data_IF_398400050615
#
_entry.id   IF_398400050615
#
_cell.length_a   1.000
_cell.length_b   1.000
_cell.length_c   1.000
_cell.angle_alpha   90.00
_cell.angle_beta   90.00
_cell.angle_gamma   90.00
#
_symmetry.space_group_name_H-M   'P 1'
#
loop_
_entity.id
_entity.type
_entity.pdbx_description
1 polymer ?
#
# COMPACT_ATOMS: atom_id res chain seq x y z
N UNK A 1 -40.31 30.41 -18.71
CA UNK A 1 -40.82 29.19 -17.63
C UNK A 1 -39.73 28.11 -17.84
N UNK A 2 -39.67 27.60 -19.04
CA UNK A 2 -39.17 26.38 -19.62
C UNK A 2 -37.15 26.75 -19.27
N UNK A 3 -36.89 27.86 -20.04
CA UNK A 3 -35.85 28.27 -20.10
C UNK A 3 -35.05 28.27 -18.40
N UNK A 4 -35.75 28.63 -17.53
CA UNK A 4 -35.19 29.15 -16.04
C UNK A 4 -35.25 27.30 -15.36
N UNK A 5 -35.99 26.51 -15.65
CA UNK A 5 -35.79 25.46 -15.43
C UNK A 5 -35.00 24.82 -15.82
N UNK A 6 -34.41 24.83 -17.17
CA UNK A 6 -32.94 24.45 -17.60
C UNK A 6 -31.82 24.56 -16.80
N UNK A 7 -31.72 26.08 -16.85
CA UNK A 7 -30.81 27.08 -15.92
C UNK A 7 -30.79 26.45 -14.69
N UNK A 8 -31.65 26.04 -13.51
CA UNK A 8 -31.48 25.53 -12.57
C UNK A 8 -30.81 23.75 -12.59
N UNK A 9 -31.67 23.13 -13.41
CA UNK A 9 -30.96 21.85 -13.45
C UNK A 9 -29.63 21.69 -14.06
N UNK A 10 -29.57 22.28 -14.71
CA UNK A 10 -27.81 22.72 -14.70
C UNK A 10 -26.80 23.57 -13.63
N UNK A 11 -27.42 23.97 -13.16
CA UNK A 11 -26.47 24.88 -11.58
C UNK A 11 -27.00 23.88 -10.86
N UNK A 12 -28.03 22.85 -10.65
CA UNK A 12 -28.09 21.48 -9.59
C UNK A 12 -27.11 20.26 -10.07
N UNK A 13 -26.79 20.56 -11.37
CA UNK A 13 -25.74 19.45 -11.90
C UNK A 13 -24.29 20.22 -11.34
N UNK A 14 -23.98 21.33 -12.17
CA UNK A 14 -22.90 21.61 -11.99
C UNK A 14 -22.41 21.38 -10.25
N UNK A 15 -23.18 22.25 -9.62
CA UNK A 15 -23.17 22.27 -8.56
C UNK A 15 -22.51 20.94 -8.08
N UNK A 16 -23.54 20.09 -7.79
CA UNK A 16 -23.38 17.94 -7.40
C UNK A 16 -22.24 17.65 -7.86
N UNK A 17 -21.61 18.27 -9.31
CA UNK A 17 -20.27 17.85 -9.72
C UNK A 17 -19.52 18.27 -9.21
N UNK A 18 -19.17 19.39 -8.76
CA UNK A 18 -18.71 19.97 -7.77
C UNK A 18 -18.13 20.05 -6.12
N UNK A 19 -19.27 19.58 -6.02
CA UNK A 19 -19.27 19.15 -4.22
C UNK A 19 -18.50 17.20 -4.80
N UNK A 20 -19.30 16.90 -5.13
CA UNK A 20 -18.93 15.46 -5.36
C UNK A 20 -16.80 15.59 -5.63
N UNK A 21 -16.49 16.54 -6.33
CA UNK A 21 -14.92 16.55 -6.43
C UNK A 21 -14.43 16.99 -5.14
N UNK A 22 -15.04 18.00 -4.79
CA UNK A 22 -14.36 18.10 -3.17
C UNK A 22 -13.72 17.45 -2.11
N UNK A 23 -15.21 16.39 -2.06
CA UNK A 23 -15.00 15.32 -0.99
C UNK A 23 -13.95 14.34 -1.60
N UNK A 24 -14.22 13.67 -2.77
CA UNK A 24 -12.97 12.96 -3.67
C UNK A 24 -11.49 13.33 -3.20
N UNK A 25 -11.50 15.05 -3.01
CA UNK A 25 -9.75 15.40 -2.70
C UNK A 25 -9.47 15.35 -1.32
N UNK A 26 -10.88 15.61 -0.51
CA UNK A 26 -10.58 15.44 0.77
C UNK A 26 -10.08 14.05 1.16
N UNK A 27 -10.68 13.42 0.41
CA UNK A 27 -10.43 11.59 0.93
C UNK A 27 -9.22 11.45 0.60
N UNK A 28 -8.98 11.60 -1.19
CA UNK A 28 -7.33 11.53 -1.14
C UNK A 28 -6.27 12.04 -0.26
N UNK A 29 -6.50 13.08 0.04
CA UNK A 29 -5.59 14.24 0.87
C UNK A 29 -5.23 13.21 2.32
N UNK A 30 -6.51 12.99 2.85
CA UNK A 30 -6.30 12.10 4.20
C UNK A 30 -5.61 10.87 3.96
N UNK A 31 -5.73 10.10 3.03
CA UNK A 31 -4.96 8.57 1.87
C UNK A 31 -3.72 8.91 2.43
N UNK A 32 -3.35 9.77 1.76
CA UNK A 32 -1.98 10.69 0.98
C UNK A 32 -1.03 10.35 3.03
N UNK A 33 -1.93 11.31 3.78
CA UNK A 33 -1.66 11.33 5.46
C UNK A 33 -1.39 10.49 5.68
N UNK A 34 -2.16 9.55 5.97
CA UNK A 34 -1.85 8.32 6.25
C UNK A 34 -1.02 7.36 5.96
N UNK A 35 -0.64 7.51 4.29
CA UNK A 35 0.60 6.57 4.01
C UNK A 35 2.03 7.21 4.47
N UNK A 36 2.12 8.55 4.24
CA UNK A 36 3.00 9.30 4.83
C UNK A 36 3.69 9.05 6.13
N UNK A 37 2.34 8.84 7.12
CA UNK A 37 2.47 8.69 8.70
C UNK A 37 2.68 6.94 8.38
N UNK A 38 2.67 6.03 7.79
CA UNK A 38 2.76 4.92 8.01
C UNK A 38 4.59 4.82 7.30
N UNK A 39 4.85 5.41 5.81
CA UNK A 39 6.10 5.32 5.52
C UNK A 39 6.86 5.61 6.22
N UNK A 40 7.00 6.94 7.01
CA UNK A 40 7.76 7.72 8.14
C UNK A 40 8.13 6.88 9.30
N UNK A 41 7.08 5.68 9.61
CA UNK A 41 7.17 5.12 10.95
C UNK A 41 7.87 3.50 10.37
N UNK A 42 7.94 3.21 9.40
CA UNK A 42 8.30 1.94 9.27
C UNK A 42 9.06 1.71 7.37
N UNK A 43 9.64 2.79 7.00
CA UNK A 43 10.29 2.74 6.02
C UNK A 43 11.85 2.26 6.04
N UNK A 44 12.30 2.61 7.33
CA UNK A 44 13.57 1.84 8.17
C UNK A 44 13.71 0.70 8.42
N UNK A 45 12.10 0.14 8.61
CA UNK A 45 12.28 -1.77 8.77
C UNK A 45 12.04 -1.99 7.50
N UNK A 46 11.16 -1.90 6.43
CA UNK A 46 11.38 -2.30 5.37
C UNK A 46 12.63 -2.16 4.74
N UNK A 47 13.65 -0.95 4.49
CA UNK A 47 14.88 -1.47 3.95
C UNK A 47 15.68 -2.31 4.69
N UNK A 48 15.82 -2.05 6.33
CA UNK A 48 17.17 -3.38 7.07
C UNK A 48 16.47 -4.61 6.51
N UNK A 49 15.14 -4.76 6.82
CA UNK A 49 14.51 -6.24 6.06
C UNK A 49 14.92 -6.41 4.24
N UNK A 50 15.13 -5.52 3.36
CA UNK A 50 15.52 -5.77 2.26
C UNK A 50 17.18 -6.02 2.38
N UNK A 51 17.83 -5.00 3.05
CA UNK A 51 19.07 -5.72 3.42
C UNK A 51 19.66 -6.84 3.77
N UNK A 52 18.88 -7.67 4.69
CA UNK A 52 18.94 -8.70 5.44
C UNK A 52 18.26 -10.08 5.11
N UNK A 53 17.30 -9.90 4.24
CA UNK A 53 16.74 -10.63 3.42
C UNK A 53 16.54 -11.05 1.77
N UNK A 54 16.91 -9.88 1.20
CA UNK A 54 16.79 -9.85 -0.45
C UNK A 54 15.53 -9.47 -1.06
N UNK A 55 14.62 -9.38 0.33
CA UNK A 55 13.02 -8.77 -0.64
C UNK A 55 12.84 -7.47 -0.24
N UNK A 56 12.15 -7.00 -1.87
CA UNK A 56 12.56 -5.20 -2.21
C UNK A 56 12.02 -4.65 -0.94
N UNK A 57 12.35 -3.24 -0.72
CA UNK A 57 11.18 -2.26 0.36
C UNK A 57 10.32 -1.59 -0.20
N UNK A 58 10.01 -1.89 -1.32
CA UNK A 58 8.73 -0.76 -1.88
C UNK A 58 7.90 -2.32 -1.57
N UNK A 59 8.02 -3.88 -1.76
CA UNK A 59 7.56 -5.01 -2.02
C UNK A 59 6.89 -4.86 -0.06
N UNK A 60 7.84 -5.01 0.77
CA UNK A 60 7.19 -5.25 2.09
C UNK A 60 6.61 -3.75 2.64
N UNK A 61 6.86 -2.70 1.92
CA UNK A 61 6.20 -1.55 2.60
C UNK A 61 4.61 -1.64 1.84
N UNK A 62 5.16 -1.54 0.80
CA UNK A 62 3.83 -1.90 -0.30
C UNK A 62 2.59 -2.94 0.33
N UNK A 63 2.89 -3.79 0.46
CA UNK A 63 2.31 -4.98 1.31
C UNK A 63 1.58 -4.92 2.38
N UNK A 64 2.40 -4.00 3.51
CA UNK A 64 2.12 -3.52 4.74
C UNK A 64 1.14 -2.64 4.39
N UNK A 65 1.53 -1.66 3.61
CA UNK A 65 0.47 -0.40 3.60
C UNK A 65 -0.85 -1.07 2.63
N UNK A 66 -0.90 -2.21 2.01
CA UNK A 66 -2.18 -2.93 0.96
C UNK A 66 -2.71 -4.17 2.37
N UNK A 67 -2.02 -5.02 2.83
CA UNK A 67 -2.44 -5.34 3.92
C UNK A 67 -3.26 -5.49 5.38
N UNK A 68 -2.58 -4.08 6.10
CA UNK A 68 -2.64 -3.32 6.90
C UNK A 68 -4.11 -2.07 7.15
N UNK A 69 -4.75 -1.73 5.59
CA UNK A 69 -5.29 -0.69 5.58
C UNK A 69 -4.56 0.39 6.07
N UNK A 70 -3.46 0.61 5.53
CA UNK A 70 -2.38 1.57 5.97
C UNK A 70 -2.41 1.42 7.64
N UNK A 71 -2.45 0.70 8.16
CA UNK A 71 -1.96 0.05 9.58
C UNK A 71 -3.42 0.13 10.32
N UNK A 72 -4.61 0.74 9.64
CA UNK A 72 -5.82 0.80 10.42
C UNK A 72 -7.08 -0.52 10.16
N UNK A 73 -6.42 -1.72 9.96
CA UNK A 73 -7.03 -2.73 10.01
C UNK A 73 -7.47 -2.94 11.93
N UNK A 74 -8.62 -3.68 11.89
CA UNK A 74 -8.75 -4.42 13.17
C UNK A 74 -7.57 -5.48 13.23
N UNK A 75 -7.33 -5.98 12.53
CA UNK A 75 -6.17 -6.81 13.02
C UNK A 75 -5.05 -6.54 13.07
N UNK A 76 -4.68 -5.49 12.19
CA UNK A 76 -3.52 -4.96 12.20
C UNK A 76 -2.98 -3.98 13.83
N UNK A 77 -4.28 -3.15 14.40
CA UNK A 77 -4.58 -2.41 15.61
C UNK A 77 -4.30 -3.25 17.10
N UNK A 78 -5.29 -4.47 16.58
CA UNK A 78 -5.10 -5.75 17.80
C UNK A 78 -3.86 -6.54 18.01
N UNK A 79 -3.28 -6.22 17.04
CA UNK A 79 -2.13 -7.36 16.86
C UNK A 79 -0.91 -7.37 16.33
N UNK A 80 -0.57 -5.97 16.01
CA UNK A 80 0.62 -5.44 15.18
C UNK A 80 0.66 -6.40 13.77
N UNK A 81 -0.14 -7.31 13.48
CA UNK A 81 -0.07 -8.12 12.20
C UNK A 81 -0.23 -6.80 10.75
N UNK A 82 0.62 -6.81 10.19
CA UNK A 82 0.53 -5.67 9.12
C UNK A 82 0.72 -6.81 7.69
N UNK A 83 0.40 -7.77 7.62
CA UNK A 83 0.77 -8.73 6.61
C UNK A 83 0.24 -10.00 6.32
N UNK A 84 -1.35 -10.10 7.37
CA UNK A 84 -2.55 -10.65 7.38
C UNK A 84 -1.66 -12.56 7.35
N UNK A 85 -0.82 -12.50 8.30
CA UNK A 85 -0.09 -14.16 8.25
C UNK A 85 -0.89 -14.60 9.20
N UNK A 86 -1.09 -15.59 8.70
CA UNK A 86 -2.07 -17.10 9.18
C UNK A 86 -1.21 -17.64 10.11
N UNK A 87 -1.69 -18.58 11.23
CA UNK A 87 -0.47 -18.96 12.00
C UNK A 87 -0.06 -20.07 11.84
N UNK A 88 -0.25 -21.09 10.77
CA UNK A 88 -0.28 -22.30 9.73
C UNK A 88 0.25 -23.02 10.81
N UNK A 89 0.82 -24.28 10.58
CA UNK A 89 0.87 -25.75 11.46
C UNK A 89 2.10 -25.50 12.55
N UNK A 90 2.99 -24.77 11.53
CA UNK A 90 4.35 -24.18 12.07
C UNK A 90 4.18 -23.25 13.23
N UNK A 91 3.38 -22.02 13.58
CA UNK A 91 3.08 -21.09 14.42
C UNK A 91 3.19 -21.91 15.97
N UNK A 92 3.75 -20.86 16.96
CA UNK A 92 4.05 -21.02 18.15
C UNK A 92 3.68 -20.12 19.15
N UNK A 93 3.76 -18.47 18.63
CA UNK A 93 3.31 -17.58 19.15
C UNK A 93 1.75 -17.05 19.42
N UNK A 94 2.19 -15.93 19.96
CA UNK A 94 0.55 -15.64 19.98
C UNK A 94 -0.49 -15.99 19.08
N UNK A 95 -1.87 -15.82 19.01
CA UNK A 95 -2.59 -16.11 18.29
C UNK A 95 -3.90 -15.24 18.31
N UNK A 96 -4.48 -14.79 16.91
CA UNK A 96 -5.82 -13.88 16.98
C UNK A 96 -6.56 -14.69 16.53
N UNK A 97 -7.94 -15.08 16.85
CA UNK A 97 -9.48 -15.23 15.97
C UNK A 97 -9.89 -13.97 15.31
N UNK A 98 -10.28 -14.29 14.38
CA UNK A 98 -10.44 -13.32 12.96
C UNK A 98 -11.38 -13.54 12.36
N UNK A 99 -12.49 -13.00 11.71
CA UNK A 99 -13.17 -13.19 10.35
C UNK A 99 -12.58 -12.62 9.33
N UNK A 100 -12.09 -13.22 8.45
CA UNK A 100 -11.48 -13.31 7.14
C UNK A 100 -11.96 -13.84 5.78
N UNK A 101 -11.31 -14.63 5.06
CA UNK A 101 -12.13 -15.27 4.22
C UNK A 101 -12.92 -16.68 4.61
N UNK A 102 -12.81 -17.01 5.52
CA UNK A 102 -13.48 -17.62 6.56
C UNK A 102 -14.06 -17.21 7.91
N UNK A 103 -14.86 -17.86 8.41
CA UNK A 103 -15.45 -17.04 9.99
C UNK A 103 -14.18 -17.63 11.13
N UNK A 104 -13.45 -17.05 12.05
CA UNK A 104 -12.63 -17.39 13.29
C UNK A 104 -11.72 -18.10 12.49
N UNK A 105 -10.69 -17.34 11.68
CA UNK A 105 -9.36 -17.83 11.24
C UNK A 105 -8.61 -17.46 12.23
N UNK A 106 -7.08 -18.47 12.28
CA UNK A 106 -6.17 -18.16 13.41
C UNK A 106 -5.07 -16.79 12.36
N UNK A 107 -4.96 -16.20 13.01
CA UNK A 107 -3.72 -15.31 12.63
C UNK A 107 -2.65 -14.89 13.64
N UNK A 108 -1.45 -15.06 13.41
CA UNK A 108 -0.36 -14.60 14.18
C UNK A 108 -0.64 -13.36 14.37
N UNK A 109 0.13 -13.31 16.22
CA UNK A 109 0.18 -12.01 16.87
C UNK A 109 1.04 -11.67 17.06
N UNK A 110 1.98 -10.45 17.14
CA UNK A 110 2.86 -9.95 17.53
C UNK A 110 2.93 -8.75 18.60
N UNK A 111 4.61 -9.05 19.26
CA UNK A 111 3.96 -7.62 20.23
C UNK A 111 4.79 -6.66 19.77
N UNK A 112 5.27 -6.35 18.80
CA UNK A 112 5.30 -5.11 17.64
C UNK A 112 5.60 -5.13 16.20
N UNK A 113 4.96 -3.79 15.79
CA UNK A 113 5.26 -4.24 14.00
C UNK A 113 6.38 -4.12 13.76
N UNK A 114 7.56 -4.33 14.33
CA UNK A 114 8.52 -4.91 13.98
C UNK A 114 9.06 -6.28 13.67
N UNK A 115 8.50 -6.90 14.76
CA UNK A 115 7.96 -8.57 15.28
C UNK A 115 7.07 -8.89 13.44
N UNK A 116 6.10 -8.25 13.10
CA UNK A 116 5.48 -8.71 11.94
C UNK A 116 6.48 -8.52 10.57
N UNK A 117 7.11 -7.69 10.75
CA UNK A 117 8.06 -6.76 9.59
C UNK A 117 8.64 -8.47 9.20
N UNK A 118 10.16 -8.40 10.10
CA UNK A 118 10.66 -9.46 10.26
C UNK A 118 10.17 -11.30 10.17
N UNK A 119 8.74 -11.61 10.94
CA UNK A 119 8.34 -12.49 10.37
C UNK A 119 7.57 -13.31 8.99
N UNK A 120 7.09 -11.64 8.52
CA UNK A 120 6.87 -11.23 7.08
C UNK A 120 8.14 -12.08 6.31
N UNK A 121 9.57 -11.34 6.41
CA UNK A 121 10.68 -11.99 5.84
C UNK A 121 10.50 -13.45 5.98
N UNK A 122 10.63 -14.15 7.13
CA UNK A 122 10.75 -15.48 7.24
C UNK A 122 9.86 -16.15 6.59
N UNK A 123 8.30 -15.79 6.35
CA UNK A 123 7.25 -16.32 5.55
C UNK A 123 7.55 -16.44 4.35
N UNK A 124 8.10 -15.28 3.32
CA UNK A 124 8.50 -15.44 2.08
C UNK A 124 9.58 -16.42 1.78
N UNK A 125 10.36 -16.46 2.80
CA UNK A 125 11.45 -17.61 2.58
C UNK A 125 11.01 -18.86 2.53
N UNK A 126 9.81 -19.76 2.39
CA UNK A 126 9.29 -20.75 2.25
C UNK A 126 9.61 -21.02 0.70
N UNK A 127 9.38 -22.66 0.64
CA UNK A 127 9.80 -23.28 -0.64
C UNK A 127 8.76 -22.62 -1.64
N UNK A 128 7.37 -22.23 -1.50
CA UNK A 128 6.33 -21.58 -2.05
C UNK A 128 7.00 -20.58 -2.94
N UNK A 129 7.14 -19.17 -2.19
CA UNK A 129 8.31 -18.42 -2.62
C UNK A 129 9.50 -18.13 -3.56
N UNK A 130 9.71 -19.34 -3.66
CA UNK A 130 11.72 -19.64 -3.97
C UNK A 130 11.98 -18.57 -5.17
N UNK A 131 11.10 -18.93 -5.64
CA UNK A 131 11.22 -18.70 -7.30
C UNK A 131 11.81 -16.92 -7.52
N UNK A 132 11.03 -16.06 -6.15
CA UNK A 132 11.17 -14.66 -6.27
C UNK A 132 12.55 -14.23 -5.97
N UNK A 133 13.09 -14.88 -5.33
CA UNK A 133 14.61 -14.72 -5.01
C UNK A 133 15.13 -15.12 -6.19
N UNK A 134 14.73 -15.22 -6.92
CA UNK A 134 16.02 -15.48 -8.54
C UNK A 134 15.96 -14.40 -9.56
N UNK A 135 14.63 -13.63 -8.78
CA UNK A 135 14.08 -12.00 -9.90
C UNK A 135 15.18 -11.13 -9.47
N UNK A 136 15.80 -10.36 -10.25
CA UNK A 136 16.19 -9.01 -10.13
C UNK A 136 15.76 -8.10 -8.58
N UNK A 137 16.41 -7.86 -7.41
CA UNK A 137 16.38 -7.55 -6.33
C UNK A 137 15.63 -6.27 -6.45
N UNK A 138 15.51 -5.50 -7.06
CA UNK A 138 15.34 -4.19 -7.56
C UNK A 138 13.54 -4.34 -8.17
N UNK A 139 13.23 -5.47 -8.77
CA UNK A 139 11.85 -5.61 -10.26
C UNK A 139 10.78 -5.60 -8.81
N UNK A 140 10.15 -5.03 -8.58
CA UNK A 140 9.00 -4.98 -7.69
C UNK A 140 8.08 -5.64 -8.77
N UNK A 141 7.90 -4.90 -10.09
CA UNK A 141 6.46 -5.84 -10.94
C UNK A 141 6.76 -6.88 -10.71
N UNK A 142 7.69 -7.37 -11.57
CA UNK A 142 8.31 -9.01 -11.34
C UNK A 142 7.53 -9.78 -10.08
N UNK A 143 8.55 -9.13 -8.84
CA UNK A 143 7.99 -9.81 -7.43
C UNK A 143 6.45 -9.82 -7.18
N UNK A 144 5.97 -8.38 -7.27
CA UNK A 144 4.27 -8.72 -7.27
C UNK A 144 3.29 -9.46 -7.77
N UNK A 145 3.70 -9.93 -9.25
CA UNK A 145 3.54 -10.99 -10.44
C UNK A 145 3.73 -12.32 -9.39
N UNK A 146 4.69 -12.53 -9.27
CA UNK A 146 5.00 -13.70 -8.73
C UNK A 146 4.50 -13.92 -7.36
N UNK A 147 4.37 -13.34 -6.35
CA UNK A 147 3.75 -13.35 -5.40
C UNK A 147 2.32 -13.72 -5.62
N UNK A 148 1.52 -13.27 -6.66
CA UNK A 148 0.30 -13.68 -6.33
C UNK A 148 0.19 -14.85 -7.26
N UNK A 149 1.23 -15.60 -8.47
CA UNK A 149 1.03 -16.60 -8.99
C UNK A 149 1.74 -17.53 -7.96
N UNK A 150 2.11 -17.21 -7.17
CA UNK A 150 3.14 -18.14 -5.95
C UNK A 150 1.49 -18.18 -4.43
N UNK A 151 1.10 -17.46 -4.80
CA UNK A 151 -0.80 -17.54 -3.85
C UNK A 151 -0.10 -16.87 -2.90
N UNK A 152 0.09 -15.67 -2.86
CA UNK A 152 -0.13 -14.87 -1.35
C UNK A 152 -1.42 -14.52 -1.33
N UNK A 153 -1.66 -13.94 -1.97
CA UNK A 153 -3.60 -13.31 -1.92
C UNK A 153 -4.37 -14.33 -2.99
N UNK A 154 -5.66 -14.33 -2.72
CA UNK A 154 -6.94 -15.14 -3.60
C UNK A 154 -7.06 -13.83 -4.49
N UNK A 155 -7.15 -12.63 -4.45
CA UNK A 155 -7.52 -11.70 -5.49
C UNK A 155 -6.91 -11.72 -6.78
N UNK A 156 -7.88 -11.58 -7.83
CA UNK A 156 -7.34 -11.66 -9.40
C UNK A 156 -7.06 -10.92 -9.56
N UNK A 157 -6.73 -9.16 -8.86
CA UNK A 157 -5.97 -8.27 -9.17
C UNK A 157 -4.98 -7.62 -8.42
N UNK A 158 -4.37 -8.74 -7.37
CA UNK A 158 -3.33 -8.69 -6.15
C UNK A 158 -2.23 -7.78 -6.98
N UNK A 159 -1.48 -8.45 -7.51
CA UNK A 159 -0.59 -7.64 -8.08
C UNK A 159 -0.87 -6.27 -8.70
N UNK A 160 -1.66 -6.52 -9.36
CA UNK A 160 -2.00 -4.91 -10.09
C UNK A 160 -2.13 -4.06 -8.93
N UNK A 161 -2.77 -4.02 -7.72
CA UNK A 161 -3.15 -2.98 -6.56
C UNK A 161 -1.80 -3.15 -5.99
N UNK A 162 -0.67 -3.75 -5.44
CA UNK A 162 0.76 -3.69 -5.38
C UNK A 162 1.22 -2.77 -6.20
N UNK A 163 1.84 -3.21 -7.17
CA UNK A 163 2.48 -1.94 -7.87
C UNK A 163 1.97 -1.02 -7.99
N UNK A 164 0.55 -0.84 -8.28
CA UNK A 164 -0.14 0.93 -8.19
C UNK A 164 -0.07 1.40 -6.69
N UNK A 165 0.00 0.76 -5.54
CA UNK A 165 0.63 1.01 -4.64
C UNK A 165 1.69 2.02 -4.45
N UNK A 166 2.87 0.47 -5.11
CA UNK A 166 3.94 1.04 -5.04
C UNK A 166 4.46 2.44 -5.63
N UNK A 167 3.58 2.83 -6.90
CA UNK A 167 4.28 3.60 -8.01
C UNK A 167 3.65 4.84 -7.63
N UNK A 168 2.26 4.80 -7.01
CA UNK A 168 1.60 6.07 -6.48
C UNK A 168 2.02 6.69 -5.08
N UNK A 169 2.63 6.21 -4.42
CA UNK A 169 3.56 6.50 -3.23
C UNK A 169 5.27 6.29 -3.95
N UNK A 170 5.63 6.34 -5.08
CA UNK A 170 7.15 6.17 -5.37
C UNK A 170 7.96 5.47 -4.65
N UNK A 171 7.15 4.34 -3.55
CA UNK A 171 8.22 3.43 -2.76
C UNK A 171 9.62 2.52 -3.29
N UNK A 172 9.04 2.48 -4.45
CA UNK A 172 10.10 1.76 -5.36
C UNK A 172 11.66 2.38 -5.45
N UNK A 173 11.43 4.09 -4.54
CA UNK A 173 12.58 4.76 -4.62
C UNK A 173 13.56 3.82 -3.15
N UNK A 174 12.84 3.55 -2.48
CA UNK A 174 13.37 2.72 -1.06
C UNK A 174 14.25 1.59 -1.85
N UNK A 175 13.51 0.97 -2.15
CA UNK A 175 15.05 0.03 -3.39
C UNK A 175 16.20 0.33 -3.48
N UNK A 176 16.58 1.79 -3.76
CA UNK A 176 17.78 2.37 -3.55
C UNK A 176 18.89 2.58 -2.49
N UNK A 177 17.88 2.49 -1.73
CA UNK A 177 18.34 2.94 0.07
C UNK A 177 19.30 2.07 1.05
N UNK A 178 19.75 2.05 1.74
CA UNK A 178 20.38 1.65 2.82
C UNK A 178 19.96 2.18 4.08
N UNK A 179 20.25 1.54 4.71
CA UNK A 179 19.26 1.19 6.17
C UNK A 179 19.95 2.82 6.97
N UNK A 180 21.54 3.62 6.69
CA UNK A 180 21.75 4.36 6.68
C UNK A 180 21.54 5.54 6.43
N UNK A 181 20.88 4.98 4.88
CA UNK A 181 20.90 6.24 3.75
C UNK A 181 19.28 6.82 3.27
N UNK A 182 18.49 5.81 4.29
CA UNK A 182 17.40 5.95 4.12
C UNK A 182 16.93 7.17 5.50
N UNK A 183 17.68 6.61 6.50
CA UNK A 183 17.32 8.03 7.82
C UNK A 183 17.41 9.35 7.61
N UNK A 184 18.99 9.72 7.01
CA UNK A 184 18.78 10.73 6.26
C UNK A 184 18.22 11.22 5.16
N UNK A 185 17.04 10.12 4.38
CA UNK A 185 16.55 10.76 3.32
C UNK A 185 15.28 10.71 3.39
N UNK A 186 14.72 9.98 4.80
CA UNK A 186 12.71 9.56 4.79
C UNK A 186 12.65 10.89 4.29
N UNK A 187 12.87 12.40 4.73
CA UNK A 187 11.83 13.55 4.45
C UNK A 187 11.60 13.96 3.10
N UNK A 188 12.98 13.39 2.04
CA UNK A 188 12.62 13.80 1.09
C UNK A 188 11.68 12.76 -0.20
N UNK A 189 11.47 11.46 0.59
CA UNK A 189 10.87 10.74 -0.04
C UNK A 189 9.11 10.80 0.43
N UNK A 190 9.06 11.38 1.91
CA UNK A 190 7.83 11.84 2.12
C UNK A 190 7.32 13.07 1.50
N UNK A 191 7.80 14.24 0.86
CA UNK A 191 7.81 15.27 0.03
C UNK A 191 7.12 14.63 -1.01
N UNK A 192 8.11 13.73 -1.56
CA UNK A 192 7.23 12.79 -2.80
C UNK A 192 6.27 12.51 -3.02
N UNK A 193 6.22 12.01 -1.67
CA UNK A 193 5.03 11.11 -1.93
C UNK A 193 3.78 12.45 -1.66
N UNK A 194 3.81 13.24 -0.84
CA UNK A 194 2.54 14.57 -0.59
C UNK A 194 2.96 15.06 -1.87
N UNK A 195 3.96 14.93 -2.68
CA UNK A 195 3.47 15.84 -4.30
C UNK A 195 3.09 14.71 -5.13
N UNK A 196 2.51 13.60 -4.96
CA UNK A 196 1.71 12.72 -5.70
C UNK A 196 0.64 13.13 -5.98
N UNK A 197 -0.11 13.79 -5.19
CA UNK A 197 -1.40 14.88 -5.22
C UNK A 197 -1.37 15.73 -6.25
N UNK A 198 -0.20 16.68 -6.41
CA UNK A 198 0.28 17.78 -7.66
C UNK A 198 -0.15 16.98 -8.70
N UNK A 199 0.59 16.37 -9.30
CA UNK A 199 0.73 15.69 -10.44
C UNK A 199 -0.33 14.81 -10.95
N UNK A 200 -0.69 14.05 -10.18
CA UNK A 200 -2.58 13.39 -11.04
C UNK A 200 -3.28 14.26 -11.21
N UNK A 201 -3.44 15.68 -10.50
CA UNK A 201 -4.23 17.10 -10.46
C UNK A 201 -3.99 17.41 -11.69
N UNK A 202 -2.77 17.70 -12.12
CA UNK A 202 -2.59 18.35 -13.29
C UNK A 202 -2.56 17.76 -14.64
N UNK A 203 -2.53 16.30 -14.55
CA UNK A 203 -2.86 15.48 -15.50
C UNK A 203 -4.08 15.32 -16.03
N UNK A 204 -4.86 14.89 -14.86
CA UNK A 204 -6.49 14.73 -15.00
C UNK A 204 -7.12 15.99 -15.91
N UNK A 205 -6.92 17.87 -15.03
CA UNK A 205 -6.96 18.53 -16.45
C UNK A 205 -6.56 18.78 -17.68
N UNK A 206 -5.20 18.81 -17.57
CA UNK A 206 -4.62 18.23 -19.37
C UNK A 206 -5.49 17.69 -19.90
N UNK A 207 -5.68 16.15 -19.77
CA UNK A 207 -7.03 15.64 -20.01
C UNK A 207 -7.83 15.72 -20.42
N UNK A 208 -9.00 16.96 -19.66
CA UNK A 208 -10.48 17.06 -19.82
C UNK A 208 -10.04 18.47 -20.48
N UNK A 209 -8.80 18.97 -20.55
CA UNK A 209 -9.04 20.13 -21.37
C UNK A 209 -8.76 20.36 -23.00
N UNK A 210 -7.85 18.93 -23.39
CA UNK A 210 -7.84 18.17 -24.26
C UNK A 210 -9.19 17.92 -25.02
N UNK A 211 -9.84 17.60 -24.33
CA UNK A 211 -11.25 17.04 -24.58
C UNK A 211 -12.49 17.58 -25.30
N UNK A 212 -12.56 19.15 -24.70
CA UNK A 212 -13.07 20.07 -25.14
C UNK A 212 -12.16 21.00 -26.21
N UNK A 213 -11.29 20.96 -26.81
CA UNK A 213 -10.53 21.63 -27.52
C UNK A 213 -10.35 20.96 -28.95
#
# INVERSE_FOLDING_TARGET
MKEFFYFLFFFSITFLFLYSKGEGEKKEEIEIQNVIKYVKKYALFAVEEMEKSGIPASIKLGQGILESSVGNSSLAKATNNHFGIKCGKTWRGDVYYHDDDLPKECFRKYNSVRESFNDHSKFLKKPRYSELFFLKKKDYQSWAIGLKKAGYATSSNYDNRLIHQIEKYFLWKLDQETSQGIEKRLDKHLIKIRSSRSTIFDSFFYKIFRFFM
#
